data_IF_758944095111
#
_entry.id   IF_758944095111
#
_cell.length_a   1.000
_cell.length_b   1.000
_cell.length_c   1.000
_cell.angle_alpha   90.00
_cell.angle_beta   90.00
_cell.angle_gamma   90.00
#
_symmetry.space_group_name_H-M   'P 1'
#
loop_
_entity.id
_entity.type
_entity.pdbx_description
1 polymer ?
#
# COMPACT_ATOMS: atom_id res chain seq x y z
N UNK A 1 -32.28 17.54 32.24
CA UNK A 1 -32.58 16.25 31.27
C UNK A 1 -31.48 15.63 31.65
N UNK A 2 -32.07 13.63 32.22
CA UNK A 2 -30.74 13.16 32.91
C UNK A 2 -30.01 12.23 31.23
N UNK A 3 -29.08 11.63 31.32
CA UNK A 3 -28.93 11.28 30.51
C UNK A 3 -29.38 10.07 30.51
N UNK A 4 -29.98 9.34 29.23
CA UNK A 4 -30.89 8.15 29.12
C UNK A 4 -29.97 7.04 29.89
N UNK A 5 -29.86 6.57 30.75
CA UNK A 5 -28.98 5.33 31.57
C UNK A 5 -29.36 4.33 30.62
N UNK A 6 -28.56 3.98 29.52
CA UNK A 6 -28.45 2.51 28.95
C UNK A 6 -28.24 1.12 29.80
N UNK A 7 -28.96 0.38 29.40
CA UNK A 7 -29.24 -0.88 30.16
C UNK A 7 -27.64 -0.92 30.52
N UNK A 8 -27.40 -1.85 31.66
CA UNK A 8 -25.87 -2.78 31.73
C UNK A 8 -25.12 -3.64 30.77
N UNK A 9 -26.15 -4.56 30.52
CA UNK A 9 -26.00 -5.35 28.93
C UNK A 9 -25.42 -3.90 27.89
N UNK A 10 -25.93 -3.40 27.88
CA UNK A 10 -25.53 -2.77 26.24
C UNK A 10 -24.40 -1.75 26.58
N UNK A 11 -24.02 -1.39 27.88
CA UNK A 11 -22.58 -0.60 28.16
C UNK A 11 -21.14 -1.88 28.52
N UNK A 12 -21.36 -3.20 28.66
CA UNK A 12 -20.86 -4.12 28.47
C UNK A 12 -20.43 -4.63 27.00
N UNK A 13 -21.66 -4.73 26.27
CA UNK A 13 -21.63 -5.20 24.92
C UNK A 13 -20.49 -3.97 23.96
N UNK A 14 -20.95 -2.78 24.06
CA UNK A 14 -20.21 -1.55 23.90
C UNK A 14 -18.72 -1.22 23.98
N UNK A 15 -18.71 -1.96 25.13
CA UNK A 15 -17.38 -1.71 25.94
C UNK A 15 -16.23 -2.69 25.25
N UNK A 16 -16.99 -4.63 25.16
CA UNK A 16 -16.38 -5.13 24.43
C UNK A 16 -15.75 -4.41 22.67
N UNK A 17 -17.15 -3.82 22.08
CA UNK A 17 -17.00 -3.85 20.47
C UNK A 17 -16.14 -2.67 20.73
N UNK A 18 -15.45 -2.02 21.86
CA UNK A 18 -14.66 -0.46 22.11
C UNK A 18 -13.30 -1.44 21.73
N UNK A 19 -12.79 -2.29 22.56
CA UNK A 19 -11.62 -2.60 23.30
C UNK A 19 -11.28 -3.52 21.57
N UNK A 20 -12.11 -4.16 20.87
CA UNK A 20 -11.74 -4.75 19.29
C UNK A 20 -11.46 -4.00 18.65
N UNK A 21 -12.30 -2.45 18.40
CA UNK A 21 -11.99 -1.97 17.36
C UNK A 21 -10.87 -0.85 17.31
N UNK A 22 -10.15 -0.61 18.81
CA UNK A 22 -8.84 -0.39 19.77
C UNK A 22 -8.08 -0.62 19.20
N UNK A 23 -7.79 -2.33 19.53
CA UNK A 23 -7.00 -3.29 19.18
C UNK A 23 -6.35 -3.27 17.34
N UNK A 24 -7.92 -3.75 17.11
CA UNK A 24 -7.48 -3.62 15.26
C UNK A 24 -7.08 -2.20 15.08
N UNK A 25 -7.70 -1.06 15.21
CA UNK A 25 -7.31 0.20 14.69
C UNK A 25 -5.81 0.47 15.23
N UNK A 26 -5.50 -0.07 16.30
CA UNK A 26 -3.88 -0.05 16.46
C UNK A 26 -3.40 -0.66 16.00
N UNK A 27 -3.28 -1.37 15.38
CA UNK A 27 -3.04 -2.66 14.60
C UNK A 27 -1.98 -2.36 13.28
N UNK A 28 -3.23 -1.66 12.48
CA UNK A 28 -3.20 -1.14 11.14
C UNK A 28 -2.46 -0.05 11.45
N UNK A 29 -2.70 0.81 12.58
CA UNK A 29 -1.80 2.46 12.44
C UNK A 29 -0.49 1.97 12.87
N UNK A 30 -0.08 0.67 13.49
CA UNK A 30 1.28 0.81 13.78
C UNK A 30 1.91 -0.03 11.95
N UNK A 31 1.05 -0.83 11.57
CA UNK A 31 1.54 -1.43 10.19
C UNK A 31 1.72 -0.31 9.19
N UNK A 32 1.03 0.89 9.01
CA UNK A 32 0.74 1.85 8.43
C UNK A 32 1.72 2.55 8.86
N UNK A 33 2.28 3.22 9.94
CA UNK A 33 3.12 3.94 10.11
C UNK A 33 4.77 2.85 9.91
N UNK A 34 4.77 1.54 10.00
CA UNK A 34 5.92 1.05 9.83
C UNK A 34 6.46 1.09 7.96
N UNK A 35 5.11 0.81 7.34
CA UNK A 35 5.37 1.04 6.41
C UNK A 35 5.45 2.69 5.20
N UNK A 36 5.03 3.59 5.94
CA UNK A 36 4.92 5.01 5.86
C UNK A 36 6.46 5.49 5.27
N UNK A 37 7.75 5.33 5.51
CA UNK A 37 9.23 5.40 5.03
C UNK A 37 9.28 4.92 3.90
N UNK A 38 8.59 3.98 3.21
CA UNK A 38 8.93 2.76 2.17
C UNK A 38 7.87 3.52 1.13
N UNK A 39 6.49 3.76 1.72
CA UNK A 39 5.81 3.46 0.13
C UNK A 39 5.15 4.86 0.12
N UNK A 40 4.75 5.82 0.95
CA UNK A 40 4.31 7.28 1.17
C UNK A 40 5.33 7.73 1.14
N UNK A 41 6.46 8.09 2.16
CA UNK A 41 7.20 8.87 1.51
C UNK A 41 7.93 9.31 0.05
N UNK A 42 8.37 8.62 -0.52
CA UNK A 42 8.65 8.32 -1.82
C UNK A 42 7.38 9.25 -2.79
N UNK A 43 6.47 8.64 -2.49
CA UNK A 43 5.46 9.22 -3.37
C UNK A 43 4.53 10.32 -3.34
N UNK A 44 4.94 11.04 -1.96
CA UNK A 44 4.90 12.39 -1.51
C UNK A 44 5.60 13.71 -1.90
N UNK A 45 7.35 12.68 -2.09
CA UNK A 45 8.46 13.96 -2.18
C UNK A 45 9.23 13.07 -3.28
N UNK A 46 8.50 12.64 -4.48
CA UNK A 46 9.12 12.21 -6.05
C UNK A 46 10.44 13.03 -6.11
N UNK A 47 10.59 14.14 -5.89
CA UNK A 47 11.67 15.35 -6.30
C UNK A 47 13.02 14.33 -5.70
N UNK A 48 12.66 14.82 -4.28
CA UNK A 48 13.79 14.68 -2.97
C UNK A 48 14.09 12.94 -2.95
N UNK A 49 13.53 11.92 -3.32
CA UNK A 49 13.79 10.57 -3.43
C UNK A 49 14.61 10.74 -5.02
N UNK A 50 14.52 11.11 -5.82
CA UNK A 50 14.91 11.19 -6.96
C UNK A 50 16.91 11.82 -7.13
N UNK A 51 16.78 12.70 -5.78
CA UNK A 51 18.20 13.39 -6.03
C UNK A 51 18.48 12.16 -5.12
N UNK A 52 18.32 11.71 -4.11
CA UNK A 52 18.56 10.80 -3.44
C UNK A 52 19.28 8.96 -3.86
N UNK A 53 18.44 8.75 -4.73
CA UNK A 53 18.64 7.85 -6.05
C UNK A 53 19.57 8.03 -6.67
N UNK A 54 19.72 9.22 -7.42
CA UNK A 54 20.82 9.34 -8.29
C UNK A 54 22.03 9.05 -7.95
N UNK A 55 22.14 9.92 -6.47
CA UNK A 55 23.53 9.88 -5.66
C UNK A 55 23.68 8.86 -4.71
N UNK A 56 22.83 7.81 -4.72
CA UNK A 56 22.85 6.25 -4.38
C UNK A 56 23.49 5.45 -5.33
N UNK A 57 23.07 5.83 -6.67
CA UNK A 57 23.03 5.03 -7.80
C UNK A 57 24.09 5.98 -8.31
N UNK A 58 24.61 6.83 -8.52
CA UNK A 58 25.93 7.31 -9.05
C UNK A 58 27.30 6.19 -9.41
N UNK A 59 27.03 6.05 -10.81
CA UNK A 59 27.94 5.00 -11.02
C UNK A 59 27.21 3.26 -12.21
N UNK A 60 26.26 3.48 -11.40
CA UNK A 60 25.12 2.45 -12.00
C UNK A 60 24.23 3.12 -12.94
N UNK A 61 24.36 2.80 -14.61
CA UNK A 61 23.27 3.06 -15.49
C UNK A 61 22.16 2.32 -15.43
N UNK A 62 21.30 2.43 -14.49
CA UNK A 62 19.92 1.60 -14.84
C UNK A 62 18.98 1.01 -15.77
N UNK A 63 19.29 1.80 -17.19
CA UNK A 63 19.00 1.27 -18.86
C UNK A 63 19.50 0.13 -18.97
N UNK A 64 21.06 -0.18 -18.52
CA UNK A 64 21.82 -1.36 -18.91
C UNK A 64 21.70 -2.42 -18.00
N UNK A 65 21.23 -2.39 -16.46
CA UNK A 65 21.21 -3.28 -15.71
C UNK A 65 19.76 -3.86 -15.88
N UNK A 66 18.43 -2.88 -15.65
CA UNK A 66 17.26 -3.46 -15.92
C UNK A 66 16.58 -2.87 -17.53
N UNK A 67 16.42 -4.50 -17.69
CA UNK A 67 15.51 -4.81 -19.06
C UNK A 67 14.48 -3.55 -18.97
N UNK A 68 14.48 -2.57 -20.02
CA UNK A 68 13.29 -1.92 -20.36
C UNK A 68 11.88 -1.98 -19.43
N UNK A 69 11.31 -1.32 -18.74
CA UNK A 69 10.60 -1.33 -18.36
C UNK A 69 9.34 -1.04 -19.20
N UNK A 70 9.15 -1.24 -20.15
CA UNK A 70 8.22 -1.10 -20.86
C UNK A 70 7.78 -2.26 -22.39
N UNK A 71 6.43 -3.36 -21.61
CA UNK A 71 6.10 -4.28 -22.44
C UNK A 71 6.25 -5.46 -21.77
N UNK A 72 6.65 -5.75 -20.65
CA UNK A 72 6.16 -6.99 -20.47
C UNK A 72 4.17 -7.98 -19.73
N UNK A 73 3.83 -6.12 -20.35
CA UNK A 73 2.31 -6.56 -20.10
C UNK A 73 1.53 -7.06 -21.97
N UNK A 74 2.16 -6.79 -22.54
CA UNK A 74 1.93 -7.21 -24.09
C UNK A 74 2.32 -8.44 -24.19
N UNK A 75 3.31 -9.04 -23.47
CA UNK A 75 3.45 -10.63 -24.05
C UNK A 75 3.21 -11.28 -23.17
N UNK A 76 1.91 -11.23 -22.26
CA UNK A 76 0.83 -12.02 -21.97
C UNK A 76 -0.27 -11.51 -22.15
N UNK A 77 -0.86 -10.47 -22.60
CA UNK A 77 -2.08 -10.09 -22.67
C UNK A 77 -2.27 -10.40 -24.39
N UNK A 78 -1.00 -9.66 -25.27
CA UNK A 78 -1.13 -10.21 -26.51
C UNK A 78 -1.09 -11.62 -27.01
N UNK A 79 -0.64 -12.58 -26.49
CA UNK A 79 -0.60 -13.75 -26.64
C UNK A 79 -2.13 -14.53 -26.36
N UNK A 80 -2.62 -14.26 -26.03
CA UNK A 80 -4.50 -13.97 -25.37
C UNK A 80 -5.22 -13.75 -26.19
N UNK A 81 -4.82 -12.56 -27.51
CA UNK A 81 -6.15 -11.94 -28.80
C UNK A 81 -5.85 -13.21 -29.38
N UNK A 82 -4.81 -13.88 -30.02
CA UNK A 82 -4.43 -14.45 -31.30
C UNK A 82 -4.92 -16.03 -31.16
N UNK A 83 -5.52 -16.52 -30.40
CA UNK A 83 -6.24 -18.26 -30.17
C UNK A 83 -6.67 -18.23 -31.99
N UNK A 84 -7.19 -17.31 -32.36
CA UNK A 84 -7.98 -17.19 -33.40
C UNK A 84 -7.76 -17.45 -34.65
N UNK A 85 -6.48 -17.49 -35.15
CA UNK A 85 -5.65 -17.97 -36.38
C UNK A 85 -5.14 -19.12 -37.19
N UNK A 86 -5.18 -19.84 -36.33
CA UNK A 86 -5.17 -21.29 -37.39
C UNK A 86 -6.56 -22.05 -37.36
N UNK A 87 -6.74 -21.52 -39.03
CA UNK A 87 -7.41 -22.34 -39.87
C UNK A 87 -7.49 -22.07 -41.26
#
# INVERSE_FOLDING_TARGET
EGPAQAPLCVRQAMAALIRTLGIFGAFVAVVGAAFYPIYFRPLLLPEEYKNEQSINRAGIVQEDIQPVGMLDLCVCIGCFKDPLAVK
#
